data_IF_483018003517
#
_entry.id   IF_483018003517
#
_cell.length_a   1.000
_cell.length_b   1.000
_cell.length_c   1.000
_cell.angle_alpha   90.00
_cell.angle_beta   90.00
_cell.angle_gamma   90.00
#
_symmetry.space_group_name_H-M   'P 1'
#
loop_
_entity.id
_entity.type
_entity.pdbx_description
1 polymer ?
#
# COMPACT_ATOMS: atom_id res chain seq x y z
N UNK A 1 2.45 21.87 4.69
CA UNK A 1 3.81 20.97 4.00
C UNK A 1 3.87 19.82 3.53
N UNK A 2 5.30 19.05 2.81
CA UNK A 2 4.39 18.68 1.16
C UNK A 2 4.87 16.88 2.32
N UNK A 3 3.86 16.23 1.78
CA UNK A 3 4.01 14.68 2.16
C UNK A 3 4.50 13.52 0.52
N UNK A 4 5.60 12.81 0.89
CA UNK A 4 6.24 12.33 0.00
C UNK A 4 6.01 10.73 0.20
N UNK A 5 5.90 9.85 -0.81
CA UNK A 5 4.94 8.43 -1.29
C UNK A 5 6.69 7.77 -2.01
N UNK A 6 7.06 6.89 -1.70
CA UNK A 6 8.09 5.97 -2.78
C UNK A 6 7.06 4.86 -2.93
N UNK A 7 7.28 4.09 -3.85
CA UNK A 7 5.89 3.09 -4.15
C UNK A 7 6.95 2.08 -5.21
N UNK A 8 6.12 0.90 -5.30
CA UNK A 8 6.81 -0.39 -6.13
C UNK A 8 8.30 -0.57 -5.43
N UNK A 9 8.14 -1.18 -4.07
CA UNK A 9 9.27 -1.39 -3.10
C UNK A 9 9.19 -3.23 -3.02
N UNK A 10 10.65 -3.30 -3.53
CA UNK A 10 10.51 -5.17 -4.02
C UNK A 10 11.29 -5.58 -2.96
N UNK A 11 12.15 -5.23 -1.94
CA UNK A 11 12.92 -5.45 -1.00
C UNK A 11 12.19 -4.87 0.90
N UNK A 12 12.97 -5.55 1.44
CA UNK A 12 13.00 -5.07 2.80
C UNK A 12 13.66 -4.19 3.56
N UNK A 13 14.93 -4.30 2.49
CA UNK A 13 15.76 -3.74 2.75
C UNK A 13 15.86 -1.76 2.06
N UNK A 14 15.31 -1.75 0.91
CA UNK A 14 14.70 -0.34 0.33
C UNK A 14 13.57 0.05 1.01
N UNK A 15 12.38 -0.78 1.46
CA UNK A 15 11.51 -0.16 2.61
C UNK A 15 12.30 0.49 3.88
N UNK A 16 12.78 -0.21 4.73
CA UNK A 16 13.67 -0.01 5.99
C UNK A 16 14.82 1.59 5.52
N UNK A 17 15.41 1.64 4.49
CA UNK A 17 15.84 2.80 3.45
C UNK A 17 15.01 4.10 3.74
N UNK A 18 13.55 4.09 2.91
CA UNK A 18 13.04 4.89 2.70
C UNK A 18 12.34 5.36 3.81
N UNK A 19 11.57 4.67 4.66
CA UNK A 19 11.55 5.30 5.90
C UNK A 19 12.29 5.60 7.03
N UNK A 20 13.60 5.66 7.36
CA UNK A 20 14.89 6.18 7.56
C UNK A 20 15.19 7.20 6.85
N UNK A 21 14.77 8.04 6.10
CA UNK A 21 15.19 9.10 4.78
C UNK A 21 13.36 10.07 5.04
N UNK A 22 12.69 9.41 5.85
CA UNK A 22 10.70 10.30 6.02
C UNK A 22 10.38 10.90 5.04
N UNK A 23 10.23 9.07 4.36
CA UNK A 23 8.85 9.28 3.55
C UNK A 23 7.71 9.07 4.68
N UNK A 24 6.44 9.93 4.16
CA UNK A 24 5.09 9.66 4.94
C UNK A 24 4.79 8.60 4.27
N UNK A 25 4.78 7.67 3.57
CA UNK A 25 3.59 6.83 2.80
C UNK A 25 4.88 5.86 2.10
N UNK A 26 4.89 4.45 2.69
CA UNK A 26 5.43 3.11 1.03
C UNK A 26 4.59 2.30 1.19
N UNK A 27 4.91 1.59 -0.33
CA UNK A 27 4.05 0.96 -0.50
C UNK A 27 4.55 -0.24 -1.90
N UNK A 28 3.93 -1.09 -2.10
CA UNK A 28 4.16 -2.38 -2.93
C UNK A 28 2.87 -2.09 -3.84
N UNK A 29 3.36 -2.74 -4.98
CA UNK A 29 2.68 -3.38 -6.17
C UNK A 29 2.07 -4.84 -6.39
N UNK A 30 0.63 -4.90 -6.43
CA UNK A 30 0.15 -6.50 -6.18
C UNK A 30 -0.95 -6.58 -7.10
N UNK A 31 -0.93 -7.80 -7.76
CA UNK A 31 -1.92 -8.36 -8.69
C UNK A 31 -2.57 -7.07 -9.45
N UNK A 32 -1.66 -6.86 -10.60
CA UNK A 32 -1.61 -5.64 -11.53
C UNK A 32 -1.93 -6.17 -12.99
N UNK A 33 -3.26 -5.76 -13.43
CA UNK A 33 -2.79 -6.59 -15.25
C UNK A 33 -1.81 -5.65 -15.95
N UNK A 34 -1.07 -4.96 -15.30
CA UNK A 34 -0.25 -3.96 -15.98
C UNK A 34 1.52 -4.61 -16.04
N UNK A 35 1.98 -4.72 -16.86
CA UNK A 35 3.51 -5.67 -17.23
C UNK A 35 4.19 -4.84 -16.30
N UNK A 36 4.76 -5.04 -14.96
CA UNK A 36 5.89 -4.14 -14.02
C UNK A 36 6.93 -5.19 -13.77
N UNK A 37 8.07 -4.89 -13.58
CA UNK A 37 9.40 -5.73 -12.71
C UNK A 37 8.85 -5.62 -10.90
N UNK A 38 8.20 -4.47 -11.06
CA UNK A 38 8.04 -4.20 -9.40
C UNK A 38 6.59 -4.76 -8.44
N UNK A 39 6.13 -5.54 -9.63
CA UNK A 39 5.48 -6.54 -9.15
C UNK A 39 5.63 -7.49 -7.94
N UNK A 40 5.45 -7.79 -7.07
CA UNK A 40 5.36 -8.53 -6.05
C UNK A 40 4.11 -9.29 -5.79
N UNK A 41 4.48 -10.58 -5.10
CA UNK A 41 2.91 -11.42 -4.43
C UNK A 41 2.41 -11.06 -3.12
N UNK A 42 1.27 -10.82 -2.86
CA UNK A 42 0.96 -10.36 -1.41
C UNK A 42 1.79 -10.92 -0.37
N UNK A 43 2.11 -12.34 -0.07
CA UNK A 43 2.80 -12.75 0.76
C UNK A 43 3.94 -11.99 0.84
N UNK A 44 4.46 -11.07 -0.52
CA UNK A 44 6.29 -10.74 -0.29
C UNK A 44 5.81 -9.29 0.55
N UNK A 45 4.74 -8.78 -0.37
CA UNK A 45 4.73 -7.44 0.15
C UNK A 45 3.92 -7.30 1.74
N UNK A 46 3.63 -8.35 1.95
CA UNK A 46 3.14 -8.26 3.56
C UNK A 46 4.75 -8.18 4.33
N UNK A 47 5.54 -9.01 4.25
CA UNK A 47 6.99 -9.69 4.94
C UNK A 47 7.51 -8.41 4.77
N UNK A 48 7.85 -7.34 3.52
CA UNK A 48 8.12 -6.51 3.23
C UNK A 48 7.42 -5.16 4.31
N UNK A 49 5.88 -4.99 4.26
CA UNK A 49 5.50 -3.88 5.08
C UNK A 49 5.55 -4.01 6.25
N UNK A 50 5.65 -5.01 6.87
CA UNK A 50 5.89 -5.74 8.42
C UNK A 50 6.77 -5.19 9.61
N UNK A 51 7.82 -4.34 8.25
CA UNK A 51 9.18 -3.67 8.63
C UNK A 51 9.32 -2.54 8.89
N UNK A 52 7.84 -1.83 8.43
CA UNK A 52 7.43 -0.61 8.26
C UNK A 52 7.42 0.09 9.85
N UNK A 53 7.96 1.01 10.25
CA UNK A 53 7.89 1.40 11.45
C UNK A 53 5.90 2.12 11.27
N UNK A 54 5.55 2.47 12.97
CA UNK A 54 4.19 2.94 13.14
C UNK A 54 3.67 4.37 12.63
N UNK A 55 4.63 5.10 12.19
CA UNK A 55 4.60 6.76 12.04
C UNK A 55 4.70 6.67 10.24
N UNK A 56 5.31 5.22 9.46
CA UNK A 56 4.96 5.56 8.52
C UNK A 56 3.65 4.75 7.58
N UNK A 57 3.02 5.26 6.80
CA UNK A 57 1.63 4.71 6.25
C UNK A 57 2.36 3.55 4.75
N UNK A 58 1.29 2.54 4.96
CA UNK A 58 1.68 1.45 3.99
C UNK A 58 0.70 1.59 3.28
N UNK A 59 0.65 1.61 1.79
CA UNK A 59 0.06 1.23 1.01
C UNK A 59 0.41 -0.13 -0.08
N UNK A 60 -0.73 -0.94 -0.91
CA UNK A 60 -0.85 -1.40 -1.82
C UNK A 60 -1.18 -1.04 -2.67
N UNK A 61 -0.60 -0.67 -4.30
CA UNK A 61 -1.60 -0.70 -5.01
C UNK A 61 -1.56 -2.03 -6.06
N UNK A 62 -3.08 -2.39 -6.27
CA UNK A 62 -3.47 -3.30 -7.16
C UNK A 62 -4.74 -2.93 -8.15
N UNK A 63 -5.13 -3.86 -9.34
CA UNK A 63 -6.22 -3.24 -9.97
C UNK A 63 -6.84 -4.30 -10.17
N UNK A 64 -7.84 -4.49 -9.22
CA UNK A 64 -9.04 -5.36 -9.05
C UNK A 64 -10.02 -4.79 -10.47
N UNK A 65 -10.34 -6.29 -10.75
CA UNK A 65 -11.29 -6.45 -12.05
C UNK A 65 -13.00 -5.78 -11.52
N UNK A 66 -13.46 -5.91 -10.42
CA UNK A 66 -14.74 -5.23 -10.01
C UNK A 66 -14.59 -4.73 -8.34
N UNK A 67 -15.48 -4.48 -7.22
CA UNK A 67 -15.52 -4.09 -6.37
C UNK A 67 -16.02 -5.91 -5.06
N UNK A 68 -15.73 -6.95 -5.92
CA UNK A 68 -15.97 -7.97 -4.85
C UNK A 68 -14.31 -8.35 -4.66
N UNK A 69 -13.57 -7.73 -5.65
CA UNK A 69 -11.91 -8.54 -5.66
C UNK A 69 -11.58 -7.64 -4.99
N UNK A 70 -11.68 -6.21 -5.03
CA UNK A 70 -10.96 -5.20 -3.99
C UNK A 70 -11.25 -5.33 -2.64
N UNK A 71 -12.63 -5.75 -2.07
CA UNK A 71 -13.23 -6.30 -0.66
C UNK A 71 -12.19 -7.31 -0.06
N UNK A 72 -11.67 -8.44 -1.12
CA UNK A 72 -10.97 -9.57 -0.90
C UNK A 72 -9.52 -8.97 -0.64
N UNK A 73 -8.90 -7.74 -1.36
CA UNK A 73 -7.48 -7.57 -0.99
C UNK A 73 -7.48 -7.02 0.24
N UNK A 74 -8.87 -5.73 1.06
CA UNK A 74 -9.44 -5.40 2.19
C UNK A 74 -9.02 -6.59 3.20
N UNK A 75 -9.48 -7.87 2.72
CA UNK A 75 -9.72 -8.68 4.11
C UNK A 75 -8.08 -9.64 4.19
N UNK A 76 -7.54 -9.44 2.90
CA UNK A 76 -6.33 -10.70 3.32
C UNK A 76 -5.41 -9.76 3.21
N UNK A 77 -5.49 -8.42 3.74
CA UNK A 77 -4.63 -7.65 4.62
C UNK A 77 -4.91 -6.73 5.67
N UNK A 78 -5.06 -7.84 6.76
CA UNK A 78 -5.88 -7.34 7.93
C UNK A 78 -4.37 -6.07 8.62
N UNK A 79 -3.44 -5.95 7.96
CA UNK A 79 -2.33 -4.58 8.34
C UNK A 79 -2.83 -3.46 7.82
N UNK A 80 -3.78 -3.28 6.44
CA UNK A 80 -4.34 -2.28 5.58
C UNK A 80 -5.99 -1.52 6.65
N UNK A 81 -6.29 -1.67 7.75
CA UNK A 81 -7.24 -1.81 8.46
C UNK A 81 -6.97 -0.56 9.59
N UNK A 82 -6.45 0.22 9.33
CA UNK A 82 -6.39 1.22 10.38
C UNK A 82 -7.17 2.84 9.59
N UNK A 83 -7.49 2.86 8.19
CA UNK A 83 -7.85 4.25 8.01
C UNK A 83 -9.54 4.05 6.98
N UNK A 84 -10.11 3.06 7.10
CA UNK A 84 -11.50 3.42 6.93
C UNK A 84 -12.50 3.88 7.96
N UNK A 85 -12.31 3.33 9.14
CA UNK A 85 -13.47 3.85 10.23
C UNK A 85 -13.28 4.99 10.75
N UNK A 86 -11.82 5.41 10.86
CA UNK A 86 -11.54 6.26 12.07
C UNK A 86 -11.22 7.82 11.44
N UNK A 87 -11.35 7.82 10.13
CA UNK A 87 -11.02 9.25 9.33
C UNK A 87 -11.74 10.04 8.45
N UNK A 88 -12.80 8.95 7.98
CA UNK A 88 -13.47 9.77 6.81
C UNK A 88 -14.82 9.63 6.83
N UNK A 89 -15.51 10.69 7.11
CA UNK A 89 -17.29 10.75 7.34
C UNK A 89 -17.45 10.96 5.71
N UNK A 90 -16.79 11.73 4.50
CA UNK A 90 -16.67 11.77 3.28
C UNK A 90 -15.76 10.64 2.40
N UNK A 91 -15.78 9.87 1.50
CA UNK A 91 -14.71 8.72 0.83
C UNK A 91 -13.59 9.42 0.12
N UNK A 92 -13.77 10.60 -0.07
CA UNK A 92 -12.72 11.76 -0.56
C UNK A 92 -11.17 11.65 -0.15
N UNK A 93 -11.52 11.54 1.19
CA UNK A 93 -9.90 11.59 2.12
C UNK A 93 -9.62 10.29 2.10
N UNK A 94 -10.36 9.50 1.62
CA UNK A 94 -8.97 8.05 1.20
C UNK A 94 -8.52 8.12 -0.17
N UNK A 95 -7.49 8.33 -0.40
CA UNK A 95 -6.77 8.02 -1.63
C UNK A 95 -6.36 6.40 -1.92
N UNK A 96 -7.17 5.57 -2.25
CA UNK A 96 -7.33 4.76 -2.70
C UNK A 96 -7.42 4.92 -4.60
N UNK A 97 -5.81 4.65 -4.85
CA UNK A 97 -5.40 5.34 -5.98
C UNK A 97 -5.86 3.94 -7.25
N UNK A 98 -7.67 3.90 -7.62
CA UNK A 98 -8.01 3.16 -8.85
C UNK A 98 -6.96 4.09 -9.85
N UNK A 99 -6.38 3.54 -10.41
CA UNK A 99 -6.31 4.72 -12.13
C UNK A 99 -7.56 4.22 -12.94
N UNK A 100 -8.08 5.52 -13.25
CA UNK A 100 -9.63 5.84 -13.71
C UNK A 100 -9.13 5.54 -15.05
#
# INVERSE_FOLDING_TARGET
MVKVKVCGLTSAEDAQMVCNNGADFVGAIVDVKVPTPREISPTKARKILEIVPEDVEKVVVTMPENVQEAKIFEDSLPSLLNLVEEVAEDPKDVTLIFDR
#
